data_IF_738307200720
#
_entry.id   IF_738307200720
#
_cell.length_a   1.000
_cell.length_b   1.000
_cell.length_c   1.000
_cell.angle_alpha   90.00
_cell.angle_beta   90.00
_cell.angle_gamma   90.00
#
_symmetry.space_group_name_H-M   'P 1'
#
loop_
_entity.id
_entity.type
_entity.pdbx_description
1 polymer ?
#
# COMPACT_ATOMS: atom_id res chain seq x y z
N UNK A 1 23.18 27.00 12.31
CA UNK A 1 22.50 27.69 11.71
C UNK A 1 21.36 26.64 11.10
N UNK A 2 20.63 26.92 11.22
CA UNK A 2 19.28 26.13 11.44
C UNK A 2 18.34 26.81 10.38
N UNK A 3 18.01 26.24 9.09
CA UNK A 3 17.03 26.70 7.79
C UNK A 3 15.93 26.02 8.00
N UNK A 4 15.06 27.15 7.86
CA UNK A 4 13.70 26.73 7.80
C UNK A 4 13.26 26.31 6.64
N UNK A 5 13.13 24.81 5.98
CA UNK A 5 12.39 24.56 5.03
C UNK A 5 10.80 24.04 5.18
N UNK A 6 10.09 25.31 5.47
CA UNK A 6 8.85 25.08 5.18
C UNK A 6 8.29 25.51 4.27
N UNK A 7 8.81 24.29 3.08
CA UNK A 7 7.58 23.88 1.92
C UNK A 7 6.65 23.72 2.00
N UNK A 8 6.09 25.17 1.58
CA UNK A 8 4.27 25.04 2.05
C UNK A 8 3.60 23.90 1.78
N UNK A 9 2.32 22.85 1.96
CA UNK A 9 2.36 22.27 1.40
C UNK A 9 1.55 22.24 0.42
N UNK A 10 1.33 23.65 -0.03
CA UNK A 10 0.73 24.51 -1.11
C UNK A 10 1.86 24.42 -2.07
N UNK A 11 3.05 25.07 -1.91
CA UNK A 11 3.80 24.73 -3.02
C UNK A 11 4.41 23.34 -3.21
N UNK A 12 4.35 22.32 -2.12
CA UNK A 12 4.55 20.73 -2.70
C UNK A 12 3.35 20.55 -4.15
N UNK A 13 2.17 20.85 -3.48
CA UNK A 13 0.98 20.73 -4.20
C UNK A 13 0.81 21.48 -5.67
N UNK A 14 1.88 22.59 -5.95
CA UNK A 14 2.21 22.88 -7.42
C UNK A 14 3.36 22.19 -7.97
N UNK A 15 4.08 21.97 -7.03
CA UNK A 15 5.30 21.07 -7.99
C UNK A 15 4.48 19.83 -8.42
N UNK A 16 3.54 19.04 -7.51
CA UNK A 16 3.05 18.03 -7.72
C UNK A 16 1.67 18.14 -8.85
N UNK A 17 1.53 19.40 -9.49
CA UNK A 17 0.56 19.35 -9.96
C UNK A 17 1.48 20.12 -11.40
N UNK A 18 2.73 20.96 -11.55
CA UNK A 18 3.48 21.40 -12.30
C UNK A 18 4.06 19.90 -12.61
N UNK A 19 4.43 18.69 -12.05
CA UNK A 19 4.90 17.68 -12.54
C UNK A 19 3.88 16.49 -13.61
N UNK A 20 2.41 16.87 -13.05
CA UNK A 20 1.34 16.35 -14.13
C UNK A 20 1.09 16.90 -15.33
N UNK A 21 1.31 18.13 -15.16
CA UNK A 21 0.99 19.05 -16.75
C UNK A 21 1.69 19.16 -17.32
N UNK A 22 3.24 18.87 -17.20
CA UNK A 22 3.60 19.00 -18.32
C UNK A 22 4.00 17.83 -18.64
N UNK A 23 3.39 17.08 -19.71
CA UNK A 23 4.25 16.41 -20.61
C UNK A 23 5.00 16.12 -21.38
N UNK A 24 5.96 17.65 -21.02
CA UNK A 24 7.11 17.88 -22.19
C UNK A 24 8.50 18.51 -20.74
N UNK A 25 7.97 18.49 -19.24
CA UNK A 25 9.73 18.65 -18.43
C UNK A 25 10.22 17.24 -18.42
N UNK A 26 11.42 16.83 -19.65
CA UNK A 26 12.49 16.18 -18.74
C UNK A 26 13.18 17.73 -18.58
N UNK A 27 13.34 17.60 -17.57
CA UNK A 27 14.64 18.57 -16.74
C UNK A 27 15.38 16.98 -16.92
N UNK A 28 16.47 17.42 -17.71
CA UNK A 28 17.32 15.98 -17.52
C UNK A 28 17.93 15.79 -16.43
N UNK A 29 16.98 14.99 -15.35
CA UNK A 29 17.10 13.91 -14.37
C UNK A 29 18.51 14.21 -14.27
N UNK A 30 19.27 13.61 -14.94
CA UNK A 30 20.78 13.06 -15.39
C UNK A 30 21.62 13.95 -15.31
N UNK A 31 21.36 15.44 -14.83
CA UNK A 31 22.18 16.25 -14.94
C UNK A 31 22.23 16.85 -13.43
N UNK A 32 21.20 16.42 -12.44
CA UNK A 32 20.95 16.52 -10.94
C UNK A 32 22.31 16.44 -10.40
N UNK A 33 22.86 16.71 -9.15
CA UNK A 33 23.62 15.92 -8.16
C UNK A 33 23.05 14.90 -7.10
N UNK A 34 23.44 13.72 -6.69
CA UNK A 34 22.87 12.52 -6.00
C UNK A 34 22.21 12.80 -4.82
N UNK A 35 22.10 14.21 -4.62
CA UNK A 35 21.39 15.08 -3.35
C UNK A 35 20.51 15.61 -3.81
N UNK A 36 20.24 15.94 -4.68
CA UNK A 36 18.69 16.38 -5.45
C UNK A 36 18.34 15.31 -5.98
N UNK A 37 18.78 14.33 -6.68
CA UNK A 37 18.01 13.15 -7.00
C UNK A 37 17.60 12.63 -5.95
N UNK A 38 18.31 11.73 -5.07
CA UNK A 38 17.61 11.21 -3.83
C UNK A 38 16.71 12.47 -2.78
N UNK A 39 16.46 13.41 -3.03
CA UNK A 39 15.58 14.29 -2.67
C UNK A 39 14.46 14.47 -3.25
N UNK A 40 14.14 14.12 -4.93
CA UNK A 40 12.94 14.33 -5.93
C UNK A 40 12.56 12.79 -5.72
N UNK A 41 13.16 11.49 -5.62
CA UNK A 41 13.13 10.40 -5.63
C UNK A 41 12.28 10.09 -4.58
N UNK A 42 12.32 10.94 -3.05
CA UNK A 42 11.59 10.61 -1.82
C UNK A 42 9.89 11.10 -2.23
N UNK A 43 9.77 12.66 -2.99
CA UNK A 43 8.87 12.62 -3.30
C UNK A 43 7.72 12.03 -4.51
N UNK A 44 8.52 10.95 -4.70
CA UNK A 44 7.53 10.25 -6.06
C UNK A 44 6.99 9.00 -5.33
N UNK A 45 6.15 8.36 -5.80
CA UNK A 45 5.54 7.05 -6.10
C UNK A 45 5.73 6.02 -6.57
N UNK A 46 5.79 4.88 -5.70
CA UNK A 46 6.40 3.66 -5.65
C UNK A 46 6.72 3.17 -7.38
N UNK A 47 5.10 4.01 -8.26
CA UNK A 47 4.96 3.23 -9.55
C UNK A 47 6.09 4.45 -10.07
N UNK A 48 6.34 5.61 -10.09
CA UNK A 48 6.90 6.45 -10.73
C UNK A 48 8.25 6.08 -10.38
N UNK A 49 8.86 6.05 -9.18
CA UNK A 49 10.38 5.51 -8.92
C UNK A 49 10.28 4.07 -10.12
N UNK A 50 9.70 3.19 -10.06
CA UNK A 50 9.74 2.04 -10.82
C UNK A 50 9.89 2.47 -12.27
N UNK A 51 9.03 2.93 -12.96
CA UNK A 51 9.34 3.84 -14.05
C UNK A 51 10.81 4.30 -14.54
N UNK A 52 11.08 5.42 -13.53
CA UNK A 52 12.04 5.94 -13.42
C UNK A 52 13.86 5.14 -13.68
N UNK A 53 13.12 3.93 -12.89
CA UNK A 53 14.68 2.79 -12.97
C UNK A 53 14.68 2.27 -14.65
N UNK A 54 13.69 1.88 -15.68
CA UNK A 54 13.96 1.90 -16.26
C UNK A 54 14.69 2.61 -17.70
N UNK A 55 14.58 4.05 -17.47
CA UNK A 55 14.88 5.32 -18.23
C UNK A 55 16.38 5.16 -18.62
N UNK A 56 17.41 5.38 -17.26
CA UNK A 56 19.27 4.85 -17.86
C UNK A 56 19.68 4.52 -16.25
N UNK A 57 20.79 4.05 -16.40
CA UNK A 57 21.74 3.23 -15.72
C UNK A 57 21.97 3.73 -14.25
N UNK A 58 22.09 5.31 -14.71
CA UNK A 58 21.96 6.51 -13.24
C UNK A 58 20.68 6.46 -12.21
N UNK A 59 20.06 6.69 -12.94
CA UNK A 59 18.21 6.46 -12.49
C UNK A 59 17.75 5.40 -11.85
N UNK A 60 18.25 4.16 -12.62
CA UNK A 60 18.33 2.70 -11.96
C UNK A 60 18.91 2.73 -10.48
N UNK A 61 20.25 2.80 -10.44
CA UNK A 61 20.72 3.25 -8.99
C UNK A 61 20.20 3.60 -7.94
N UNK A 62 19.49 4.82 -8.31
CA UNK A 62 18.96 5.83 -6.96
C UNK A 62 17.51 5.45 -7.06
N UNK A 63 16.92 4.90 -7.77
CA UNK A 63 15.72 4.39 -8.14
C UNK A 63 15.56 2.80 -7.27
N UNK A 64 16.91 2.03 -6.99
CA UNK A 64 16.90 0.98 -6.52
C UNK A 64 16.68 0.78 -5.18
N UNK A 65 18.10 2.22 -4.51
CA UNK A 65 18.07 2.53 -3.23
C UNK A 65 16.94 2.89 -2.93
N UNK A 66 16.11 3.75 -3.29
CA UNK A 66 14.99 3.79 -2.79
C UNK A 66 13.73 3.08 -2.49
N UNK A 67 13.61 2.21 -3.39
CA UNK A 67 12.68 1.01 -3.81
C UNK A 67 12.99 0.16 -2.51
N UNK A 68 14.19 -0.54 -2.03
CA UNK A 68 14.64 -1.08 -0.61
C UNK A 68 14.52 -0.36 0.38
N UNK A 69 13.78 1.24 0.89
CA UNK A 69 13.46 1.50 1.74
C UNK A 69 12.42 1.76 1.77
N UNK A 70 11.55 0.73 1.09
CA UNK A 70 9.94 1.06 1.18
C UNK A 70 9.70 -0.14 2.13
N UNK A 71 9.17 0.11 3.13
CA UNK A 71 8.35 -0.83 4.08
C UNK A 71 6.81 -0.46 4.66
N UNK A 72 6.38 0.29 3.55
CA UNK A 72 4.87 0.42 3.38
C UNK A 72 4.56 0.40 1.82
N UNK A 73 3.40 -0.30 1.70
CA UNK A 73 2.44 -0.09 0.20
C UNK A 73 1.16 -0.02 0.44
N UNK A 74 0.57 0.81 -0.22
CA UNK A 74 -0.95 0.74 -0.25
C UNK A 74 -2.08 0.27 -1.54
N UNK A 75 -2.46 -0.56 -1.38
CA UNK A 75 -3.17 -0.83 -3.13
C UNK A 75 -4.58 -0.08 -2.88
N UNK A 76 -4.40 1.04 -3.54
CA UNK A 76 -5.51 2.27 -3.80
C UNK A 76 -6.58 1.37 -4.37
N UNK A 77 -7.79 2.40 -4.66
CA UNK A 77 -8.96 2.06 -4.76
C UNK A 77 -9.28 1.61 -6.78
N UNK A 78 -7.90 1.87 -7.50
CA UNK A 78 -8.20 1.61 -8.18
C UNK A 78 -6.42 0.89 -8.69
N UNK A 79 -6.50 -0.47 -8.31
CA UNK A 79 -5.69 -1.11 -8.67
C UNK A 79 -4.68 -1.55 -9.91
N UNK A 80 -3.76 -1.03 -10.21
CA UNK A 80 -2.71 -0.90 -11.47
C UNK A 80 -3.10 -2.40 -11.81
N UNK A 81 -2.81 -2.48 -13.02
CA UNK A 81 -3.19 -4.19 -13.48
C UNK A 81 -2.05 -4.73 -13.36
N UNK A 82 -1.87 -6.11 -12.85
CA UNK A 82 -1.26 -7.08 -12.29
C UNK A 82 0.19 -7.14 -13.40
N UNK A 83 0.07 -6.96 -14.67
CA UNK A 83 1.50 -6.94 -15.17
C UNK A 83 2.15 -5.41 -14.70
N UNK A 84 1.79 -4.70 -14.13
CA UNK A 84 2.94 -3.38 -13.68
C UNK A 84 2.72 -3.90 -12.09
N UNK A 85 1.92 -4.41 -11.57
CA UNK A 85 1.98 -4.80 -9.89
C UNK A 85 3.04 -5.57 -9.91
N UNK A 86 2.93 -7.16 -10.47
CA UNK A 86 4.37 -8.39 -10.02
C UNK A 86 5.54 -7.68 -10.00
N UNK A 87 6.00 -6.77 -11.02
CA UNK A 87 7.46 -6.56 -10.83
C UNK A 87 7.66 -5.52 -9.95
N UNK A 88 6.71 -4.86 -9.59
CA UNK A 88 7.29 -3.72 -8.50
C UNK A 88 7.33 -4.67 -7.24
N UNK A 89 6.39 -5.64 -7.05
CA UNK A 89 6.47 -6.33 -5.71
C UNK A 89 7.38 -7.24 -5.76
N UNK A 90 7.56 -7.85 -6.62
CA UNK A 90 9.19 -8.67 -6.78
C UNK A 90 10.26 -7.63 -6.61
N UNK A 91 10.56 -6.81 -7.04
CA UNK A 91 11.58 -5.65 -6.03
C UNK A 91 11.33 -5.36 -4.90
N UNK A 92 10.04 -4.66 -4.04
CA UNK A 92 10.14 -4.55 -2.96
C UNK A 92 9.42 -5.21 -1.95
N UNK A 93 8.65 -6.22 -1.95
CA UNK A 93 8.15 -7.35 -0.96
C UNK A 93 8.78 -7.73 -0.31
N UNK A 94 9.76 -8.23 -0.23
CA UNK A 94 10.30 -8.58 0.54
C UNK A 94 10.73 -7.46 2.20
N UNK A 95 10.87 -5.93 1.71
CA UNK A 95 11.05 -5.17 2.42
C UNK A 95 9.94 -4.80 2.97
N UNK A 96 8.49 -4.81 2.62
CA UNK A 96 7.35 -4.60 2.94
C UNK A 96 7.09 -5.07 4.92
N UNK A 97 6.51 -4.26 5.17
CA UNK A 97 6.46 -4.49 6.82
C UNK A 97 4.96 -4.44 6.99
N UNK A 98 4.40 -2.98 6.36
CA UNK A 98 2.78 -2.60 6.30
C UNK A 98 2.22 -2.72 5.45
N UNK A 99 1.10 -2.85 5.39
CA UNK A 99 0.45 -2.60 3.87
C UNK A 99 -1.65 -2.40 4.21
N UNK A 100 -1.23 -1.09 3.59
CA UNK A 100 -2.62 -1.10 3.33
C UNK A 100 -3.49 -1.69 2.00
N UNK A 101 -5.04 -1.88 2.28
CA UNK A 101 -5.64 -2.49 1.44
C UNK A 101 -6.90 -1.71 0.92
N UNK A 102 -7.00 -1.34 0.07
CA UNK A 102 -8.52 -1.09 -0.01
C UNK A 102 -9.56 -2.20 -1.04
N UNK A 103 -10.41 -2.24 -0.46
CA UNK A 103 -11.48 -2.90 -1.16
C UNK A 103 -11.18 -4.27 -1.33
N UNK A 104 -10.72 -4.72 -0.20
CA UNK A 104 -10.10 -6.35 0.01
C UNK A 104 -10.48 -7.38 -0.87
N UNK A 105 -9.85 -8.36 -1.60
CA UNK A 105 -10.64 -9.33 -2.55
C UNK A 105 -9.25 -10.34 -2.86
N UNK A 106 -8.99 -11.84 -3.07
CA UNK A 106 -8.46 -12.69 -2.89
C UNK A 106 -7.29 -12.70 -3.49
N UNK A 107 -7.38 -11.93 -4.78
CA UNK A 107 -6.18 -11.73 -6.11
C UNK A 107 -5.26 -10.64 -4.95
N UNK A 108 -5.46 -9.67 -4.57
CA UNK A 108 -4.58 -8.79 -3.85
C UNK A 108 -4.26 -9.84 -2.23
N UNK A 109 -4.48 -10.91 -1.53
CA UNK A 109 -4.19 -11.24 -0.62
C UNK A 109 -3.72 -12.51 -1.45
N UNK A 110 -3.44 -13.63 -2.62
CA UNK A 110 -2.35 -14.11 -3.21
C UNK A 110 -1.16 -13.20 -3.49
N UNK A 111 -1.65 -12.42 -3.94
CA UNK A 111 0.02 -11.48 -4.34
C UNK A 111 0.88 -11.14 -3.02
N UNK A 112 0.01 -10.90 -2.14
CA UNK A 112 0.38 -10.82 -0.48
C UNK A 112 1.09 -11.92 -0.55
N UNK A 113 0.66 -13.08 -0.24
CA UNK A 113 1.20 -14.33 0.28
C UNK A 113 2.33 -14.73 -0.73
N UNK A 114 2.26 -14.25 -1.48
CA UNK A 114 3.47 -14.48 -2.72
C UNK A 114 4.17 -13.71 -2.48
N UNK A 115 4.49 -12.38 -2.58
CA UNK A 115 5.73 -11.52 -2.88
C UNK A 115 6.26 -10.67 -1.56
N UNK A 116 5.53 -10.80 -0.11
CA UNK A 116 5.25 -9.92 0.84
C UNK A 116 5.16 -10.69 2.11
N UNK A 117 6.08 -11.92 2.18
CA UNK A 117 6.26 -12.36 3.36
C UNK A 117 6.46 -11.64 4.69
N UNK A 118 7.18 -11.11 4.88
CA UNK A 118 7.78 -9.94 6.11
C UNK A 118 6.52 -9.05 6.30
N UNK A 119 5.39 -8.76 6.12
CA UNK A 119 4.28 -8.26 6.37
C UNK A 119 3.46 -8.12 7.74
N UNK A 120 3.70 -7.76 8.45
CA UNK A 120 3.34 -7.77 9.68
C UNK A 120 1.98 -6.96 9.94
N UNK A 121 1.89 -6.07 9.22
CA UNK A 121 0.89 -4.88 9.44
C UNK A 121 -0.22 -5.01 8.47
N UNK A 122 -1.48 -5.27 8.94
CA UNK A 122 -2.56 -5.39 7.55
C UNK A 122 -3.36 -4.19 7.97
N UNK A 123 -3.85 -3.00 7.07
CA UNK A 123 -4.87 -1.78 6.98
C UNK A 123 -5.77 -2.57 6.33
N UNK A 124 -7.03 -2.58 6.49
CA UNK A 124 -8.53 -3.33 5.45
C UNK A 124 -9.02 -2.13 5.24
N UNK A 125 -9.47 -1.18 4.28
CA UNK A 125 -10.29 0.07 4.18
C UNK A 125 -11.23 -0.29 3.00
N UNK A 126 -12.34 0.18 3.82
CA UNK A 126 -13.74 -0.67 3.44
C UNK A 126 -13.49 -2.11 2.76
N UNK A 127 -13.46 -2.90 3.71
CA UNK A 127 -13.61 -4.47 2.97
C UNK A 127 -14.86 -4.72 2.69
N UNK A 128 -14.84 -5.72 1.28
CA UNK A 128 -16.11 -5.89 0.96
C UNK A 128 -16.22 -7.14 1.44
N UNK A 129 -17.84 -7.94 1.21
CA UNK A 129 -18.64 -9.04 1.87
C UNK A 129 -17.46 -10.07 1.11
N UNK A 130 -16.24 -9.81 0.69
CA UNK A 130 -15.49 -11.28 -0.13
C UNK A 130 -15.43 -12.13 0.82
N UNK A 131 -15.46 -11.92 2.26
CA UNK A 131 -14.84 -13.16 3.22
C UNK A 131 -15.75 -14.56 3.37
N UNK A 132 -16.74 -14.40 2.69
CA UNK A 132 -17.88 -15.61 2.66
C UNK A 132 -17.14 -16.63 1.78
N UNK A 133 -16.70 -16.04 0.62
CA UNK A 133 -16.07 -16.61 -0.48
C UNK A 133 -14.60 -17.52 -0.53
N UNK A 134 -13.60 -16.85 0.77
CA UNK A 134 -12.78 -16.79 -0.02
C UNK A 134 -11.85 -17.94 1.42
N UNK A 135 -11.79 -18.94 1.18
CA UNK A 135 -10.74 -20.37 1.76
C UNK A 135 -9.38 -19.56 2.35
N UNK A 136 -9.64 -20.23 3.63
CA UNK A 136 -8.41 -19.13 4.15
C UNK A 136 -7.25 -20.08 4.37
N UNK A 137 -7.21 -21.17 4.15
CA UNK A 137 -6.56 -22.81 4.44
C UNK A 137 -4.78 -22.36 3.29
N UNK A 138 -5.15 -22.15 2.69
CA UNK A 138 -3.99 -21.91 1.61
C UNK A 138 -3.19 -20.77 2.11
N UNK A 139 -3.88 -19.31 2.82
CA UNK A 139 -3.41 -18.30 3.47
C UNK A 139 -2.47 -18.12 4.40
N UNK A 140 -2.50 -19.39 5.53
CA UNK A 140 -2.68 -19.63 6.61
C UNK A 140 -1.29 -19.37 7.16
N UNK A 141 -0.39 -19.49 6.53
CA UNK A 141 0.98 -19.36 6.75
C UNK A 141 1.47 -17.80 6.62
N UNK A 142 1.09 -17.17 5.68
CA UNK A 142 1.01 -15.69 5.47
C UNK A 142 0.79 -15.38 6.59
N UNK A 143 -1.36 -15.20 6.78
CA UNK A 143 -1.89 -14.91 7.91
C UNK A 143 -1.32 -14.89 9.29
N UNK A 144 -0.46 -16.20 9.95
CA UNK A 144 0.13 -16.44 10.72
C UNK A 144 0.98 -15.39 11.35
N UNK A 145 1.82 -14.44 9.88
CA UNK A 145 3.17 -14.08 10.64
C UNK A 145 2.38 -11.97 10.68
N UNK A 146 1.02 -12.31 10.35
CA UNK A 146 0.15 -10.85 10.48
C UNK A 146 0.07 -10.45 11.89
N UNK A 147 0.63 -9.24 12.30
CA UNK A 147 0.98 -9.18 13.90
C UNK A 147 -0.15 -7.93 14.58
N UNK A 148 -1.07 -7.51 13.51
CA UNK A 148 -1.79 -6.47 13.43
C UNK A 148 -2.47 -6.24 12.21
N UNK A 149 -3.80 -6.18 12.72
CA UNK A 149 -4.99 -5.89 11.37
C UNK A 149 -5.57 -4.63 11.83
N UNK A 150 -5.78 -3.66 10.99
CA UNK A 150 -6.43 -2.75 11.17
C UNK A 150 -7.35 -2.61 10.41
N UNK A 151 -8.64 -2.42 11.00
CA UNK A 151 -9.91 -2.54 9.94
C UNK A 151 -10.57 -1.39 9.69
N UNK A 152 -10.77 -0.40 8.55
CA UNK A 152 -11.37 0.65 8.40
C UNK A 152 -12.51 0.67 7.40
N UNK A 153 -13.70 0.69 8.31
CA UNK A 153 -15.07 0.91 7.42
C UNK A 153 -15.56 2.01 7.00
N UNK A 154 -15.78 2.57 5.79
CA UNK A 154 -16.69 3.65 5.48
C UNK A 154 -18.04 3.39 5.42
N UNK A 155 -18.94 4.49 5.44
CA UNK A 155 -20.26 4.72 5.43
C UNK A 155 -21.45 3.57 4.49
N UNK A 156 -20.44 2.90 3.68
CA UNK A 156 -21.41 2.10 2.31
C UNK A 156 -21.36 0.65 3.10
N UNK A 157 -20.26 0.27 4.29
CA UNK A 157 -20.17 -0.58 5.02
C UNK A 157 -22.10 -0.99 5.39
N UNK A 158 -22.55 -0.07 6.00
CA UNK A 158 -23.99 0.08 6.85
C UNK A 158 -24.86 -0.26 6.55
N UNK A 159 -25.29 0.18 4.83
CA UNK A 159 -26.72 0.33 4.54
C UNK A 159 -26.99 -1.41 4.29
N UNK A 160 -25.39 -1.98 3.81
CA UNK A 160 -25.36 -3.77 3.24
C UNK A 160 -25.53 -4.33 5.08
N UNK A 161 -24.76 -4.00 6.53
CA UNK A 161 -25.39 -4.55 7.96
C UNK A 161 -26.65 -4.41 8.25
N UNK A 162 -27.37 -3.36 8.16
CA UNK A 162 -29.10 -3.56 8.76
C UNK A 162 -30.10 -4.97 7.83
N UNK A 163 -29.23 -5.42 6.83
CA UNK A 163 -29.90 -6.62 5.64
C UNK A 163 -28.97 -7.75 6.69
N UNK A 164 -29.24 -8.38 7.09
CA UNK A 164 -28.87 -10.26 7.77
C UNK A 164 -27.69 -10.31 8.01
N UNK A 165 -27.69 -11.37 8.96
CA UNK A 165 -26.52 -12.58 8.64
C UNK A 165 -25.15 -12.67 8.57
N UNK A 166 -24.43 -11.74 8.32
CA UNK A 166 -22.78 -11.83 7.71
C UNK A 166 -22.25 -11.61 8.74
N UNK A 167 -22.22 -11.50 9.92
CA UNK A 167 -21.49 -11.58 10.68
C UNK A 167 -20.36 -12.88 11.02
N UNK A 168 -20.72 -13.85 10.07
CA UNK A 168 -19.76 -15.26 9.83
C UNK A 168 -18.69 -15.09 8.97
N UNK A 169 -18.47 -14.47 8.17
CA UNK A 169 -17.02 -14.02 7.49
C UNK A 169 -16.30 -13.24 8.13
N UNK A 170 -16.86 -12.54 9.20
CA UNK A 170 -15.89 -11.33 10.00
C UNK A 170 -15.25 -12.42 10.94
N UNK A 171 -16.59 -12.86 11.61
CA UNK A 171 -15.93 -14.08 12.59
C UNK A 171 -15.09 -15.15 11.75
N UNK A 172 -15.50 -15.51 10.74
CA UNK A 172 -14.31 -16.56 10.00
C UNK A 172 -12.60 -15.81 9.39
N UNK A 173 -13.26 -14.90 9.49
CA UNK A 173 -11.36 -14.06 9.65
C UNK A 173 -10.88 -13.31 11.12
N UNK A 174 -11.86 -12.86 11.66
CA UNK A 174 -11.08 -13.30 13.12
C UNK A 174 -10.78 -14.68 14.03
N UNK A 175 -11.37 -15.74 13.21
CA UNK A 175 -11.20 -17.07 13.55
C UNK A 175 -10.03 -17.33 13.50
N UNK A 176 -9.95 -17.56 12.38
CA UNK A 176 -8.31 -17.61 11.46
C UNK A 176 -7.08 -16.86 12.32
N UNK A 177 -7.81 -15.63 12.24
CA UNK A 177 -6.48 -14.92 13.06
C UNK A 177 -6.70 -14.96 15.00
N UNK A 178 -7.48 -15.34 15.58
CA UNK A 178 -7.45 -15.68 17.04
C UNK A 178 -7.27 -16.88 17.56
N UNK A 179 -7.19 -18.02 15.98
CA UNK A 179 -6.98 -19.23 16.30
C UNK A 179 -5.35 -19.39 16.47
N UNK A 180 -4.50 -17.66 16.04
CA UNK A 180 -2.98 -17.96 16.17
C UNK A 180 -2.76 -17.13 17.12
N UNK A 181 -2.31 -17.36 18.69
CA UNK A 181 -1.84 -16.60 19.37
C UNK A 181 -1.02 -15.45 19.24
N UNK A 182 -0.90 -14.95 18.32
CA UNK A 182 0.20 -14.25 17.63
C UNK A 182 -0.52 -12.86 16.86
N UNK A 183 -1.48 -12.79 17.05
CA UNK A 183 -2.66 -11.37 17.03
C UNK A 183 -2.40 -10.07 17.85
N UNK A 184 -1.39 -9.71 18.41
CA UNK A 184 -0.93 -8.98 19.22
C UNK A 184 -1.70 -7.77 19.48
N UNK A 185 -2.38 -7.06 18.28
CA UNK A 185 -3.51 -5.92 18.21
C UNK A 185 -4.51 -5.85 17.02
N UNK A 186 -5.62 -6.00 17.74
CA UNK A 186 -6.48 -6.16 16.74
C UNK A 186 -7.39 -4.08 16.93
N UNK A 187 -7.12 -3.41 15.62
CA UNK A 187 -7.49 -1.84 15.74
C UNK A 187 -9.15 -1.93 14.80
N UNK A 188 -10.37 -1.86 15.77
CA UNK A 188 -11.48 -1.35 14.93
C UNK A 188 -11.83 -0.42 14.82
N UNK A 189 -11.64 0.68 13.51
CA UNK A 189 -11.97 1.83 13.60
C UNK A 189 -13.16 2.12 13.10
N UNK A 190 -14.18 3.00 13.69
CA UNK A 190 -15.00 3.44 12.94
C UNK A 190 -15.59 5.04 12.38
N UNK A 191 -15.13 5.13 11.07
CA UNK A 191 -15.13 6.65 10.73
C UNK A 191 -17.03 6.54 10.22
N UNK A 192 -17.51 7.23 10.89
CA UNK A 192 -19.03 7.83 9.92
C UNK A 192 -18.82 8.97 9.30
N UNK A 193 -19.29 8.60 7.83
CA UNK A 193 -18.89 10.15 7.32
C UNK A 193 -20.61 10.24 6.87
N UNK A 194 -20.27 11.57 7.77
CA UNK A 194 -21.29 12.88 7.67
C UNK A 194 -22.12 13.13 6.22
N UNK A 195 -23.13 12.52 5.91
CA UNK A 195 -23.40 12.57 4.81
C UNK A 195 -23.72 14.15 4.00
#
# INVERSE_FOLDING_TARGET
>A
MTYPISASREGLQRIKKELRFSRNFSPNLENLNELCLLLVMSFLDIVDIFNLSKTCKRLEFFAEMRLKRFSHFSFGDSFPDESLLNPILEKVGNNLQSVEIFRFDERKLKLLSKYCPNVKHVKLVNPCNIFNSISFDEYTPFLNKITTLEIRKGGFFYSNLRRAKRYQSFDKLLIALKYNHLLTSLKLEYVEIDK
#
